data_IF_857654520278
#
_entry.id   IF_857654520278
#
_cell.length_a   1.000
_cell.length_b   1.000
_cell.length_c   1.000
_cell.angle_alpha   90.00
_cell.angle_beta   90.00
_cell.angle_gamma   90.00
#
_symmetry.space_group_name_H-M   'P 1'
#
loop_
_entity.id
_entity.type
_entity.pdbx_description
1 polymer ?
#
# COMPACT_ATOMS: atom_id res chain seq x y z
N UNK A 1 4.59 10.02 2.77
CA UNK A 1 3.98 9.81 1.84
C UNK A 1 4.01 8.49 1.08
N UNK A 2 3.16 7.52 1.25
CA UNK A 2 3.65 5.73 0.86
C UNK A 2 3.55 6.07 -0.42
N UNK A 3 4.17 6.33 -1.50
CA UNK A 3 4.24 6.71 -2.74
C UNK A 3 3.96 5.26 -3.62
N UNK A 4 4.76 4.12 -3.12
CA UNK A 4 3.79 3.16 -4.13
C UNK A 4 2.24 2.97 -4.10
N UNK A 5 1.57 3.10 -2.72
CA UNK A 5 0.02 3.18 -2.80
C UNK A 5 -0.41 3.90 -3.82
N UNK A 6 -0.38 5.63 -3.85
CA UNK A 6 -0.41 6.38 -4.59
C UNK A 6 -0.05 6.15 -6.24
N UNK A 7 1.17 5.38 -7.04
CA UNK A 7 1.03 5.05 -7.56
C UNK A 7 0.23 3.59 -8.49
N UNK A 8 -0.07 2.63 -7.42
CA UNK A 8 -1.23 1.94 -7.59
C UNK A 8 -2.15 2.17 -8.28
N UNK A 9 -2.66 3.08 -7.17
CA UNK A 9 -3.53 4.00 -7.53
C UNK A 9 -3.98 4.99 -8.45
N UNK A 10 -3.62 5.14 -9.11
CA UNK A 10 -3.28 6.05 -10.35
C UNK A 10 -2.99 5.47 -11.18
N UNK A 11 -2.40 4.26 -11.78
CA UNK A 11 -2.17 3.31 -12.69
C UNK A 11 -3.58 2.80 -12.88
N UNK A 12 -4.01 2.10 -11.66
CA UNK A 12 -5.78 1.57 -11.85
C UNK A 12 -7.03 3.12 -11.87
N UNK A 13 -6.48 4.13 -12.51
CA UNK A 13 -7.09 5.17 -12.30
C UNK A 13 -8.46 5.27 -11.40
N UNK A 14 -8.03 5.22 -9.95
CA UNK A 14 -9.10 4.89 -8.88
C UNK A 14 -8.74 6.34 -7.77
N UNK A 15 -9.78 6.42 -7.31
CA UNK A 15 -9.90 7.84 -6.72
C UNK A 15 -10.08 7.19 -4.95
N UNK A 16 -8.92 8.20 -3.86
CA UNK A 16 -9.48 7.64 -2.30
C UNK A 16 -10.58 7.17 -1.98
N UNK A 17 -11.35 7.61 -2.40
CA UNK A 17 -12.77 7.15 -1.77
C UNK A 17 -12.95 5.16 -2.39
N UNK A 18 -13.00 5.39 -3.86
CA UNK A 18 -13.00 3.66 -4.64
C UNK A 18 -11.87 2.81 -3.38
N UNK A 19 -10.54 2.89 -3.07
CA UNK A 19 -9.98 2.02 -2.59
C UNK A 19 -10.74 1.72 -1.37
N UNK A 20 -11.19 3.09 -0.05
CA UNK A 20 -11.85 3.32 0.99
C UNK A 20 -12.65 2.54 1.42
N UNK A 21 -13.64 2.49 -0.15
CA UNK A 21 -14.86 1.77 0.39
C UNK A 21 -14.28 -0.19 -0.01
N UNK A 22 -13.47 -0.25 -0.93
CA UNK A 22 -13.13 -1.69 -1.28
C UNK A 22 -12.44 -2.09 -0.40
N UNK A 23 -11.33 -1.42 0.80
CA UNK A 23 -10.94 -1.54 1.89
C UNK A 23 -11.82 -1.75 2.83
N UNK A 24 -12.60 -1.28 3.20
CA UNK A 24 -14.06 -1.02 3.96
C UNK A 24 -13.81 0.24 4.96
N UNK A 25 -12.90 0.75 4.65
CA UNK A 25 -12.79 2.09 5.53
C UNK A 25 -13.22 3.65 5.31
N UNK A 26 -12.81 4.18 6.28
CA UNK A 26 -12.98 6.03 6.05
C UNK A 26 -12.04 6.31 4.61
N UNK A 27 -12.76 7.02 4.08
CA UNK A 27 -11.73 8.18 2.73
C UNK A 27 -10.71 8.87 3.95
N UNK A 28 -10.59 9.40 4.98
CA UNK A 28 -10.00 10.34 5.15
C UNK A 28 -9.27 9.32 6.15
N UNK A 29 -9.19 7.63 6.85
CA UNK A 29 -8.13 7.50 7.07
C UNK A 29 -7.35 6.38 5.79
N UNK A 30 -7.98 6.09 4.81
CA UNK A 30 -7.27 5.96 3.66
C UNK A 30 -6.10 7.02 3.21
N UNK A 31 -6.32 8.41 3.52
CA UNK A 31 -5.72 9.81 3.21
C UNK A 31 -4.45 9.83 3.78
N UNK A 32 -4.73 9.37 5.51
CA UNK A 32 -3.75 9.68 6.41
C UNK A 32 -2.44 7.87 5.93
N UNK A 33 -3.34 6.90 5.84
CA UNK A 33 -2.08 5.85 5.29
C UNK A 33 -1.44 6.42 4.15
N UNK A 34 -2.16 6.53 3.08
CA UNK A 34 -1.27 6.92 1.82
C UNK A 34 -0.49 8.28 1.78
N UNK A 35 -0.77 9.02 3.00
CA UNK A 35 0.36 10.22 3.29
C UNK A 35 1.70 9.71 4.43
N UNK A 36 1.05 8.88 4.58
CA UNK A 36 2.54 8.19 5.92
C UNK A 36 2.29 8.44 7.10
N UNK A 37 1.19 9.23 7.49
CA UNK A 37 0.51 10.04 8.83
C UNK A 37 0.02 9.00 9.80
N UNK A 38 -0.45 8.12 9.69
CA UNK A 38 -1.11 6.76 9.82
C UNK A 38 -0.51 5.45 9.72
N UNK A 39 -0.49 4.65 10.13
CA UNK A 39 -0.34 2.79 9.91
C UNK A 39 -1.59 2.15 10.51
N UNK A 40 -1.76 1.47 9.32
CA UNK A 40 -3.36 0.93 9.33
C UNK A 40 -3.16 -0.28 10.61
N UNK A 41 -4.27 -1.03 11.34
CA UNK A 41 -4.23 -1.83 12.40
C UNK A 41 -3.99 -3.36 11.11
N UNK A 42 -3.39 -4.47 11.79
CA UNK A 42 -3.26 -5.77 11.16
C UNK A 42 -4.37 -5.96 10.34
N UNK A 43 -5.64 -5.91 10.74
CA UNK A 43 -7.06 -6.41 9.79
C UNK A 43 -6.82 -5.51 8.80
N UNK A 44 -6.68 -4.26 8.94
CA UNK A 44 -6.50 -3.06 7.89
C UNK A 44 -5.83 -3.46 6.99
N UNK A 45 -4.51 -3.59 6.91
CA UNK A 45 -3.34 -3.89 6.81
C UNK A 45 -3.69 -5.13 6.07
N UNK A 46 -4.15 -6.15 6.03
CA UNK A 46 -4.67 -7.19 5.32
C UNK A 46 -5.27 -7.20 4.46
N UNK A 47 -6.44 -6.15 4.68
CA UNK A 47 -7.23 -6.15 3.37
C UNK A 47 -6.55 -4.90 2.29
N UNK A 48 -5.63 -4.27 2.55
CA UNK A 48 -5.79 -3.52 1.88
C UNK A 48 -3.97 -4.22 1.18
N UNK A 49 -3.53 -5.16 1.17
CA UNK A 49 -2.96 -6.03 1.05
C UNK A 49 -3.26 -7.00 -0.21
N UNK A 50 -4.18 -7.44 -0.03
CA UNK A 50 -5.38 -8.22 -0.82
C UNK A 50 -5.34 -7.32 -2.13
N UNK A 51 -6.03 -5.79 -1.78
CA UNK A 51 -6.53 -5.01 -2.52
C UNK A 51 -5.12 -4.63 -3.68
N UNK A 52 -4.32 -4.49 -2.91
CA UNK A 52 -2.57 -4.09 -3.46
C UNK A 52 -2.13 -5.01 -4.54
N UNK A 53 -2.43 -6.58 -3.51
CA UNK A 53 -1.53 -7.83 -4.09
C UNK A 53 0.29 -7.42 -3.87
N UNK A 54 -0.31 -7.18 -2.47
CA UNK A 54 1.30 -7.42 -1.66
C UNK A 54 1.49 -7.57 -0.21
N UNK A 55 2.75 -8.08 0.50
CA UNK A 55 2.40 -8.35 1.69
C UNK A 55 2.24 -7.39 2.50
N UNK A 56 1.52 -7.60 3.96
CA UNK A 56 0.91 -6.51 4.40
C UNK A 56 1.35 -6.13 5.49
N UNK A 57 2.52 -6.88 5.91
CA UNK A 57 3.52 -6.21 6.43
C UNK A 57 4.51 -4.89 6.03
N UNK A 58 4.53 -4.68 4.52
CA UNK A 58 4.74 -3.59 4.57
C UNK A 58 4.63 -2.63 4.69
N UNK A 59 2.97 -2.26 5.23
CA UNK A 59 3.04 -1.01 6.46
C UNK A 59 3.95 -0.68 7.44
N UNK A 60 4.50 -1.46 8.05
CA UNK A 60 5.16 -1.84 9.09
C UNK A 60 7.14 -1.72 8.92
N UNK A 61 7.38 -1.63 7.67
CA UNK A 61 8.54 -1.82 7.24
C UNK A 61 9.23 -0.53 7.17
N UNK A 62 10.49 0.04 7.78
CA UNK A 62 11.19 1.01 7.55
C UNK A 62 11.51 1.27 5.90
N UNK A 63 11.39 2.30 5.66
CA UNK A 63 11.74 3.13 4.11
C UNK A 63 12.89 2.02 3.45
N UNK A 64 14.41 1.93 4.37
CA UNK A 64 15.48 1.24 4.24
C UNK A 64 15.24 0.02 3.63
N UNK A 65 13.86 -1.22 4.21
CA UNK A 65 13.92 -2.46 3.71
C UNK A 65 13.19 -2.50 2.19
N UNK A 66 12.32 -1.64 1.76
CA UNK A 66 11.92 -1.88 0.63
C UNK A 66 12.50 -1.55 -0.72
N UNK A 67 13.52 -0.60 -0.42
CA UNK A 67 14.56 -0.70 -1.64
C UNK A 67 15.05 -2.12 -2.31
N UNK A 68 15.52 -3.11 -0.89
CA UNK A 68 15.89 -4.24 -1.13
C UNK A 68 14.92 -5.17 -1.68
N UNK A 69 13.88 -4.61 -1.63
CA UNK A 69 12.91 -6.14 -2.15
C UNK A 69 12.47 -5.61 -3.64
N UNK A 70 12.50 -4.85 -3.71
CA UNK A 70 12.48 -4.46 -5.53
C UNK A 70 14.06 -4.98 -6.37
N UNK A 71 14.71 -4.94 -5.43
CA UNK A 71 16.13 -5.55 -6.18
C UNK A 71 15.86 -6.81 -6.60
N UNK A 72 15.04 -8.09 -5.60
CA UNK A 72 15.17 -9.04 -5.25
C UNK A 72 14.15 -9.75 -6.58
N UNK A 73 13.68 -8.61 -7.13
CA UNK A 73 12.15 -9.33 -8.20
C UNK A 73 12.67 -8.83 -9.40
N UNK A 74 13.88 -8.16 -9.34
CA UNK A 74 14.46 -8.18 -10.86
C UNK A 74 15.56 -8.96 -11.62
N UNK A 75 15.41 -9.60 -10.61
CA UNK A 75 16.91 -11.20 -10.68
C UNK A 75 15.96 -12.59 -11.15
N UNK A 76 14.73 -12.10 -11.49
CA UNK A 76 14.29 -13.51 -12.09
C UNK A 76 13.60 -13.84 -13.21
N UNK A 77 14.45 -13.11 -14.27
CA UNK A 77 14.61 -13.49 -15.53
C UNK A 77 15.86 -13.42 -16.07
N UNK A 78 16.50 -14.76 -15.99
CA UNK A 78 17.33 -15.42 -16.53
C UNK A 78 17.08 -16.89 -16.62
#
# INVERSE_FOLDING_TARGET
MRVWMKKIRMNKSLTQEDIAEQCKISRSYYTHIENGTKTPTVPVAKRMANFFDCEWTIFFENERSLEDRNKKNTQKVV
#
